data_IF_851056377958
#
_entry.id   IF_851056377958
#
_cell.length_a   1.000
_cell.length_b   1.000
_cell.length_c   1.000
_cell.angle_alpha   90.00
_cell.angle_beta   90.00
_cell.angle_gamma   90.00
#
_symmetry.space_group_name_H-M   'P 1'
#
loop_
_entity.id
_entity.type
_entity.pdbx_description
1 polymer ?
#
# COMPACT_ATOMS: atom_id res chain seq x y z
N UNK A 1 1.38 -6.24 4.29
CA UNK A 1 -0.33 -6.05 3.98
C UNK A 1 -0.37 -5.21 3.42
N UNK A 2 -0.50 -3.94 4.12
CA UNK A 2 0.03 -2.83 4.12
C UNK A 2 -0.05 -1.85 2.39
N UNK A 3 1.33 -2.20 2.56
CA UNK A 3 1.93 -1.75 1.18
C UNK A 3 1.82 -2.46 0.22
N UNK A 4 1.78 -3.81 0.38
CA UNK A 4 0.42 -4.53 -0.72
C UNK A 4 -0.64 -4.18 -1.54
N UNK A 5 -1.74 -3.61 -0.20
CA UNK A 5 -2.82 -2.67 -0.38
C UNK A 5 -2.48 -1.40 -1.82
N UNK A 6 -1.60 -0.69 -1.21
CA UNK A 6 -1.11 -0.12 -1.89
C UNK A 6 -0.53 0.01 -3.13
N UNK A 7 0.37 -0.65 -3.29
CA UNK A 7 0.89 -1.16 -5.08
C UNK A 7 -0.34 -1.67 -5.55
N UNK A 8 -1.56 -2.56 -5.28
CA UNK A 8 -2.29 -2.85 -5.78
C UNK A 8 -3.29 -1.92 -6.58
N UNK A 9 -3.01 -0.37 -5.21
CA UNK A 9 -4.13 0.49 -5.74
C UNK A 9 -3.77 1.44 -6.79
N UNK A 10 -2.47 1.69 -6.66
CA UNK A 10 -1.84 2.10 -7.90
C UNK A 10 -1.60 1.48 -9.21
N UNK A 11 -1.54 0.26 -9.06
CA UNK A 11 -1.79 -0.75 -10.54
C UNK A 11 -3.42 -0.10 -10.67
N UNK A 12 -4.45 -0.30 -10.01
CA UNK A 12 -5.67 0.19 -10.10
C UNK A 12 -5.98 1.55 -10.93
N UNK A 13 -5.55 2.69 -10.24
CA UNK A 13 -5.48 3.71 -10.91
C UNK A 13 -4.68 4.35 -12.24
N UNK A 14 -3.59 3.28 -12.62
CA UNK A 14 -2.72 3.32 -13.37
C UNK A 14 -4.04 2.52 -14.78
N UNK A 15 -4.01 1.57 -14.58
CA UNK A 15 -5.15 1.03 -15.43
C UNK A 15 -6.35 1.53 -16.02
N UNK A 16 -6.73 2.50 -15.30
CA UNK A 16 -8.32 3.46 -14.93
C UNK A 16 -7.33 4.14 -16.17
N UNK A 17 -6.48 4.93 -15.95
CA UNK A 17 -5.82 5.80 -16.67
C UNK A 17 -5.66 5.53 -18.31
N UNK A 18 -5.06 4.21 -18.24
CA UNK A 18 -4.65 4.21 -19.95
C UNK A 18 -6.32 3.93 -20.51
N UNK A 19 -6.88 2.88 -19.80
CA UNK A 19 -7.69 2.06 -20.68
C UNK A 19 -9.22 3.15 -20.70
N UNK A 20 -9.20 4.11 -19.65
CA UNK A 20 -10.41 5.01 -19.79
C UNK A 20 -9.73 6.35 -20.05
N UNK A 21 -8.64 6.87 -20.17
CA UNK A 21 -8.53 7.79 -19.83
C UNK A 21 -8.88 8.87 -19.18
N UNK A 22 -8.67 8.42 -18.16
CA UNK A 22 -8.96 9.41 -16.90
C UNK A 22 -7.50 9.72 -16.06
N UNK A 23 -7.61 10.85 -15.22
CA UNK A 23 -6.67 11.32 -14.13
C UNK A 23 -6.51 11.10 -12.95
N UNK A 24 -6.71 9.60 -12.43
CA UNK A 24 -6.27 8.93 -11.22
C UNK A 24 -4.98 9.53 -10.91
N UNK A 25 -4.23 9.36 -11.28
CA UNK A 25 -2.79 9.41 -11.18
C UNK A 25 -2.54 11.07 -11.85
N UNK A 26 -2.31 11.73 -10.53
CA UNK A 26 -2.04 13.28 -10.63
C UNK A 26 -1.03 14.06 -11.74
N UNK A 27 -0.90 14.29 -12.62
CA UNK A 27 -0.02 14.58 -12.89
C UNK A 27 0.64 15.56 -12.46
N UNK A 28 2.12 15.68 -12.69
CA UNK A 28 2.86 17.07 -11.79
C UNK A 28 3.90 17.58 -13.08
N UNK A 29 3.55 19.17 -13.28
CA UNK A 29 4.94 19.59 -14.63
C UNK A 29 6.12 19.97 -13.59
N UNK A 30 6.73 19.10 -14.21
CA UNK A 30 8.35 19.35 -14.23
C UNK A 30 8.94 20.10 -15.22
N UNK A 31 9.79 21.11 -14.84
CA UNK A 31 11.15 21.58 -15.69
C UNK A 31 12.17 21.62 -16.02
N UNK A 32 12.36 20.16 -15.89
CA UNK A 32 13.92 19.46 -16.20
C UNK A 32 12.90 17.95 -15.88
N UNK A 33 14.09 17.14 -17.46
CA UNK A 33 13.58 16.20 -18.03
C UNK A 33 15.31 15.19 -18.29
N UNK A 34 15.61 14.46 -18.02
CA UNK A 34 16.42 13.91 -18.22
C UNK A 34 16.39 12.12 -18.65
N UNK A 35 17.12 11.65 -19.69
CA UNK A 35 16.71 10.49 -20.20
C UNK A 35 17.71 9.94 -21.72
N UNK A 36 18.11 8.84 -20.88
CA UNK A 36 19.30 8.18 -22.71
C UNK A 36 18.47 8.34 -23.93
N UNK A 37 17.11 8.22 -23.87
CA UNK A 37 16.15 8.40 -25.18
C UNK A 37 16.60 10.17 -25.71
N UNK A 38 16.98 11.11 -25.10
CA UNK A 38 17.96 12.07 -25.43
C UNK A 38 18.97 12.01 -26.19
N UNK A 39 19.36 10.92 -25.34
CA UNK A 39 21.36 10.99 -26.06
C UNK A 39 21.24 10.54 -28.07
N UNK A 40 21.81 11.73 -28.05
CA UNK A 40 22.07 11.39 -29.62
C UNK A 40 23.18 10.50 -30.53
N UNK A 41 23.96 9.94 -29.33
CA UNK A 41 25.08 9.09 -30.12
C UNK A 41 24.84 7.77 -29.61
N UNK A 42 23.51 7.59 -29.01
CA UNK A 42 23.40 5.85 -28.49
C UNK A 42 24.05 5.60 -28.07
N UNK A 43 24.69 6.45 -27.18
CA UNK A 43 26.18 5.46 -25.91
C UNK A 43 25.28 5.59 -24.32
N UNK A 44 24.56 5.38 -24.63
CA UNK A 44 23.70 5.39 -23.32
C UNK A 44 23.65 6.22 -22.02
N UNK A 45 24.08 7.82 -22.18
CA UNK A 45 24.36 8.78 -21.68
C UNK A 45 23.08 9.28 -21.69
N UNK A 46 22.34 9.76 -20.25
CA UNK A 46 21.44 10.57 -20.09
C UNK A 46 21.75 11.99 -20.72
N UNK A 47 21.06 12.33 -21.62
CA UNK A 47 20.66 13.59 -22.31
C UNK A 47 19.68 14.87 -20.91
N UNK A 48 20.01 15.76 -20.31
CA UNK A 48 19.44 16.25 -19.82
C UNK A 48 18.69 18.15 -20.66
N UNK A 49 17.42 17.92 -20.15
CA UNK A 49 16.89 19.37 -20.73
C UNK A 49 16.47 20.13 -19.45
N UNK A 50 16.96 21.21 -19.38
CA UNK A 50 16.66 21.82 -18.02
C UNK A 50 15.61 23.25 -18.58
N UNK A 51 15.06 24.05 -17.73
CA UNK A 51 14.31 25.38 -18.20
C UNK A 51 13.29 24.98 -18.82
N UNK A 52 12.07 23.92 -18.99
CA UNK A 52 11.28 23.60 -19.64
C UNK A 52 10.21 24.55 -19.72
N UNK A 53 9.51 25.24 -20.44
CA UNK A 53 8.63 26.38 -20.25
C UNK A 53 7.16 25.86 -21.02
N UNK A 54 7.45 25.06 -21.88
CA UNK A 54 6.22 24.53 -22.20
C UNK A 54 6.47 22.91 -22.95
N UNK A 55 5.60 22.67 -23.29
CA UNK A 55 5.60 21.33 -24.25
C UNK A 55 4.99 21.32 -25.61
N UNK A 56 5.34 21.10 -27.14
CA UNK A 56 4.40 21.10 -28.10
C UNK A 56 4.04 19.85 -28.54
N UNK A 57 3.13 19.23 -28.40
CA UNK A 57 2.64 17.63 -29.03
C UNK A 57 2.80 18.12 -30.66
N UNK A 58 3.26 16.97 -31.19
CA UNK A 58 3.28 16.99 -33.14
C UNK A 58 2.02 15.94 -33.16
N UNK A 59 1.03 16.20 -33.89
CA UNK A 59 0.26 15.26 -34.17
C UNK A 59 0.40 14.28 -35.21
N UNK A 60 0.25 13.11 -35.64
CA UNK A 60 0.29 12.39 -36.67
C UNK A 60 -0.33 13.36 -38.36
N UNK A 61 -0.89 14.09 -38.42
CA UNK A 61 -1.13 14.75 -39.17
C UNK A 61 -0.94 16.38 -39.19
N UNK A 62 0.38 16.42 -38.33
CA UNK A 62 1.26 17.56 -38.48
C UNK A 62 0.38 18.42 -37.89
N UNK A 63 -0.17 18.83 -36.92
CA UNK A 63 -1.06 19.41 -35.91
C UNK A 63 -0.04 19.60 -34.94
N UNK A 64 0.19 20.77 -34.60
CA UNK A 64 0.88 21.42 -33.50
C UNK A 64 0.06 22.03 -32.15
N UNK A 65 0.15 21.90 -30.94
CA UNK A 65 -0.53 21.68 -30.00
C UNK A 65 0.30 21.66 -28.57
N UNK A 66 0.75 23.15 -28.74
CA UNK A 66 1.14 24.03 -27.31
C UNK A 66 0.42 23.15 -26.13
N UNK A 67 0.79 22.85 -24.71
CA UNK A 67 0.03 22.47 -23.62
C UNK A 67 0.11 23.70 -22.48
N UNK A 68 0.66 24.85 -22.59
CA UNK A 68 0.44 25.68 -22.22
C UNK A 68 0.53 25.67 -20.60
N UNK A 69 1.18 24.36 -19.94
CA UNK A 69 1.03 23.85 -18.80
C UNK A 69 2.52 25.04 -17.84
N UNK A 70 3.41 25.30 -18.54
CA UNK A 70 4.67 26.15 -17.97
C UNK A 70 5.26 25.01 -17.39
N UNK A 71 5.81 23.56 -18.45
CA UNK A 71 7.00 22.64 -18.25
C UNK A 71 6.51 21.41 -19.07
N UNK A 72 6.97 20.62 -18.61
CA UNK A 72 6.90 18.89 -19.04
C UNK A 72 5.76 18.21 -17.93
N UNK A 73 4.79 17.48 -18.73
CA UNK A 73 3.67 17.11 -18.04
C UNK A 73 4.26 15.74 -17.94
N UNK A 74 4.31 14.61 -16.13
CA UNK A 74 5.27 13.64 -15.73
C UNK A 74 4.14 12.34 -16.16
N UNK A 75 2.79 12.41 -16.43
CA UNK A 75 1.76 11.54 -16.29
C UNK A 75 1.80 10.65 -15.41
N UNK A 76 1.66 11.17 -13.90
CA UNK A 76 1.62 10.06 -12.44
C UNK A 76 2.43 9.78 -12.07
N UNK A 77 4.16 9.89 -12.67
CA UNK A 77 5.29 8.68 -12.19
C UNK A 77 5.43 9.53 -10.66
N UNK A 78 5.02 11.09 -10.72
CA UNK A 78 5.50 11.85 -9.27
C UNK A 78 4.25 11.14 -8.44
N UNK A 79 3.27 11.62 -8.55
CA UNK A 79 1.98 10.92 -7.91
C UNK A 79 2.32 9.23 -7.29
N UNK A 80 2.07 8.65 -8.35
CA UNK A 80 2.78 7.21 -7.87
C UNK A 80 4.01 7.26 -7.02
N UNK A 81 5.23 7.54 -6.96
CA UNK A 81 6.08 7.38 -6.10
C UNK A 81 6.16 8.07 -5.16
N UNK A 82 5.13 9.24 -4.81
CA UNK A 82 5.18 10.09 -3.60
C UNK A 82 4.01 9.06 -2.70
N UNK A 83 3.34 7.99 -3.19
CA UNK A 83 2.11 7.07 -2.97
C UNK A 83 2.81 6.00 -2.19
N UNK A 84 3.82 5.41 -3.14
CA UNK A 84 4.45 4.41 -2.82
C UNK A 84 5.43 4.31 -1.63
N UNK A 85 5.92 5.70 -1.54
CA UNK A 85 6.84 6.02 -0.36
C UNK A 85 6.27 6.38 1.10
N UNK A 86 5.07 6.66 0.86
CA UNK A 86 4.12 6.97 1.94
C UNK A 86 4.00 5.95 2.63
N UNK A 87 3.18 4.59 1.95
CA UNK A 87 3.03 3.13 2.28
C UNK A 87 4.07 2.69 2.72
N UNK A 88 5.27 2.86 2.00
CA UNK A 88 6.52 2.27 2.44
C UNK A 88 6.87 2.86 4.15
N UNK A 89 7.05 4.19 4.68
CA UNK A 89 7.09 4.94 5.87
C UNK A 89 6.19 4.23 6.64
N UNK A 90 5.16 4.22 6.77
CA UNK A 90 4.08 3.30 6.95
C UNK A 90 4.22 2.06 7.61
N UNK A 91 4.65 1.45 6.37
CA UNK A 91 5.33 -0.16 6.58
C UNK A 91 6.32 -0.58 7.64
N UNK A 92 7.50 0.52 6.98
CA UNK A 92 8.59 0.44 7.98
C UNK A 92 8.52 0.49 9.70
N UNK A 93 7.53 1.41 9.59
CA UNK A 93 7.09 1.95 11.31
C UNK A 93 6.12 0.78 11.73
N UNK A 94 5.81 0.43 11.23
CA UNK A 94 5.20 -0.54 12.22
C UNK A 94 5.47 -2.04 11.97
N UNK A 95 6.79 -2.30 10.61
CA UNK A 95 8.07 -3.26 11.12
C UNK A 95 8.93 -2.79 12.20
N UNK A 96 9.22 -1.67 12.42
CA UNK A 96 9.97 -1.57 13.75
C UNK A 96 9.41 -1.76 14.69
N UNK A 97 8.24 -1.55 15.26
CA UNK A 97 7.06 -1.68 16.38
C UNK A 97 6.81 -2.72 16.66
N UNK A 98 6.73 -4.08 15.60
CA UNK A 98 6.62 -5.07 15.48
C UNK A 98 7.58 -6.17 15.93
N UNK A 99 8.64 -5.39 15.43
CA UNK A 99 9.95 -6.09 16.10
C UNK A 99 10.40 -6.06 17.34
N UNK A 100 10.31 -5.01 17.75
CA UNK A 100 10.46 -4.49 19.65
C UNK A 100 9.73 -4.68 20.04
N UNK A 101 8.47 -5.58 19.63
CA UNK A 101 7.21 -5.85 20.19
C UNK A 101 7.60 -7.53 20.62
N UNK A 102 7.95 -7.71 19.66
CA UNK A 102 8.41 -9.54 19.57
C UNK A 102 9.49 -9.56 20.48
N UNK A 103 10.98 -8.47 20.10
CA UNK A 103 11.95 -8.69 20.95
C UNK A 103 11.83 -8.92 22.58
N UNK A 104 10.58 -8.06 22.67
CA UNK A 104 10.36 -7.79 24.38
C UNK A 104 9.75 -9.01 25.08
N UNK A 105 8.97 -10.07 24.17
CA UNK A 105 8.35 -11.07 24.37
C UNK A 105 6.86 -10.24 25.33
N UNK A 106 6.69 -8.94 24.28
CA UNK A 106 5.42 -8.30 24.53
C UNK A 106 5.35 -7.85 25.93
N UNK A 107 6.72 -7.61 26.58
CA UNK A 107 6.51 -6.39 27.70
C UNK A 107 6.07 -5.18 27.46
N UNK A 108 6.97 -4.79 25.46
CA UNK A 108 6.84 -3.36 26.17
C UNK A 108 5.18 -2.83 25.77
N UNK A 109 5.07 -2.07 26.74
CA UNK A 109 3.16 -1.20 26.79
C UNK A 109 2.77 -0.45 25.75
N UNK A 110 4.28 0.06 25.23
CA UNK A 110 4.17 1.18 23.94
C UNK A 110 3.11 0.37 22.85
N UNK A 111 4.53 -0.97 22.16
CA UNK A 111 3.76 -1.65 21.07
C UNK A 111 2.47 -2.41 21.26
N UNK A 112 2.39 -2.30 22.83
CA UNK A 112 0.61 -3.47 23.21
C UNK A 112 -0.50 -2.60 22.14
N UNK A 113 0.09 -1.15 22.39
CA UNK A 113 -1.19 -0.11 22.19
C UNK A 113 -1.76 -0.85 20.57
N UNK A 114 -0.52 -1.12 19.79
CA UNK A 114 -0.73 -1.17 18.19
C UNK A 114 -1.26 -2.09 17.68
N UNK A 115 -1.15 -3.48 18.33
CA UNK A 115 -1.74 -4.73 18.22
C UNK A 115 -2.91 -4.94 18.62
N UNK A 116 -3.74 -5.53 17.79
CA UNK A 116 -4.82 -5.52 18.38
C UNK A 116 -5.04 -6.94 18.73
N UNK A 117 -5.80 -7.19 20.23
CA UNK A 117 -5.80 -8.23 20.92
C UNK A 117 -7.06 -8.20 20.81
N UNK A 118 -7.12 -9.80 20.13
CA UNK A 118 -8.67 -10.88 20.26
C UNK A 118 -9.32 -10.96 21.49
N UNK A 119 -10.36 -10.25 21.96
CA UNK A 119 -11.31 -10.74 23.24
C UNK A 119 -12.14 -12.07 22.75
N UNK A 120 -11.04 -13.17 22.99
CA UNK A 120 -11.50 -14.40 23.17
C UNK A 120 -12.82 -14.55 24.39
N UNK A 121 -14.35 -14.65 24.09
CA UNK A 121 -15.45 -14.48 24.77
C UNK A 121 -15.17 -15.34 25.38
N UNK A 122 -15.71 -16.08 26.67
CA UNK A 122 -15.39 -16.76 27.61
C UNK A 122 -16.17 -17.83 27.34
N UNK A 123 -15.82 -18.96 26.75
CA UNK A 123 -16.47 -20.09 26.57
C UNK A 123 -17.64 -20.57 27.48
N UNK A 124 -18.80 -20.72 27.35
CA UNK A 124 -19.57 -21.34 28.64
C UNK A 124 -19.00 -22.99 28.94
N UNK A 125 -18.41 -22.82 30.57
CA UNK A 125 -17.96 -23.98 30.98
C UNK A 125 -19.14 -24.76 30.75
N UNK A 126 -19.19 -25.40 30.15
CA UNK A 126 -19.90 -27.26 30.16
C UNK A 126 -20.13 -27.25 31.71
N UNK A 127 -21.13 -27.38 32.28
CA UNK A 127 -21.40 -28.00 33.57
C UNK A 127 -21.07 -29.64 33.39
N UNK A 128 -20.02 -30.14 34.24
CA UNK A 128 -19.70 -31.29 34.39
C UNK A 128 -21.00 -31.32 35.21
N UNK A 129 -21.99 -32.66 34.93
CA UNK A 129 -23.13 -32.93 35.26
C UNK A 129 -22.48 -34.25 35.97
N UNK A 130 -21.42 -34.41 37.56
CA UNK A 130 -21.54 -35.63 37.77
C UNK A 130 -22.71 -36.40 38.42
N UNK A 131 -22.65 -37.75 37.65
CA UNK A 131 -24.33 -37.68 37.87
C UNK A 131 -23.13 -38.92 39.27
N UNK A 132 -24.82 -38.74 40.30
CA UNK A 132 -24.48 -39.67 41.19
C UNK A 132 -26.10 -39.25 41.72
N UNK A 133 -26.19 -40.57 41.38
CA UNK A 133 -27.46 -41.15 41.98
C UNK A 133 -27.61 -42.62 41.23
N UNK A 134 -27.23 -43.29 42.32
CA UNK A 134 -27.37 -44.90 41.94
C UNK A 134 -28.77 -45.13 42.90
N UNK A 135 -30.16 -45.88 42.96
CA UNK A 135 -30.57 -46.06 43.56
C UNK A 135 -30.21 -47.73 44.29
N UNK A 136 -30.42 -47.60 45.92
CA UNK A 136 -30.02 -48.78 46.92
C UNK A 136 -31.24 -49.61 46.45
N UNK A 137 -30.62 -51.11 46.11
CA UNK A 137 -31.76 -52.01 45.54
C UNK A 137 -31.90 -52.31 47.23
N UNK A 138 -33.23 -52.58 47.85
CA UNK A 138 -33.56 -53.03 49.32
C UNK A 138 -33.59 -54.65 49.15
N UNK A 139 -32.33 -55.29 49.98
CA UNK A 139 -32.94 -56.43 50.19
C UNK A 139 -33.91 -57.02 51.16
N UNK A 140 -34.62 -57.24 50.34
CA UNK A 140 -35.83 -58.38 51.26
C UNK A 140 -35.19 -59.47 51.26
N UNK A 141 -35.35 -60.37 52.92
CA UNK A 141 -35.08 -61.53 52.97
C UNK A 141 -36.54 -62.42 53.21
N UNK A 142 -36.76 -63.64 52.38
CA UNK A 142 -37.33 -64.81 52.76
C UNK A 142 -36.50 -65.87 52.23
#
# INVERSE_FOLDING_TARGET
FSMTVGVIWEFFECTMDQLFLLDMQKDSVVNTIGSVMLDPTGGNHPGVIRNITDVIVVQSDGTQTALGLGGYLDIGLLDTMEDLFVNFIGAFTFSIIGYFYVRSRGKNKFAKRFIPVVNEEPQPQAKNTSAEDAPETEKTKE
#
